data_IF_204940847553
#
_entry.id   IF_204940847553
#
_cell.length_a   1.000
_cell.length_b   1.000
_cell.length_c   1.000
_cell.angle_alpha   90.00
_cell.angle_beta   90.00
_cell.angle_gamma   90.00
#
_symmetry.space_group_name_H-M   'P 1'
#
loop_
_entity.id
_entity.type
_entity.pdbx_description
1 polymer ?
#
# COMPACT_ATOMS: atom_id res chain seq x y z
N UNK A 1 9.38 15.54 30.31
CA UNK A 1 8.26 14.80 28.90
C UNK A 1 8.42 14.06 28.30
N UNK A 2 7.64 13.34 27.91
CA UNK A 2 7.95 12.44 26.56
C UNK A 2 6.91 12.84 25.41
N UNK A 3 7.33 13.80 24.26
CA UNK A 3 6.35 14.19 23.01
C UNK A 3 5.38 12.72 23.07
N UNK A 4 4.42 13.39 22.91
CA UNK A 4 3.13 12.05 22.28
C UNK A 4 3.62 11.78 20.68
N UNK A 5 2.94 10.49 19.96
CA UNK A 5 3.72 10.07 19.13
C UNK A 5 2.57 11.19 18.06
N UNK A 6 3.60 11.18 17.30
CA UNK A 6 2.65 12.12 16.26
C UNK A 6 1.69 11.33 15.27
N UNK A 7 0.33 11.37 15.10
CA UNK A 7 -0.12 10.67 14.23
C UNK A 7 -0.12 10.63 12.92
N UNK A 8 0.00 9.34 12.37
CA UNK A 8 0.69 8.68 11.32
C UNK A 8 -0.13 9.96 10.21
N UNK A 9 -0.02 10.58 9.25
CA UNK A 9 -0.68 11.27 7.84
C UNK A 9 -1.15 9.75 7.08
N UNK A 10 -2.65 9.70 6.78
CA UNK A 10 -2.86 8.66 5.87
C UNK A 10 -2.48 9.18 4.22
N UNK A 11 -1.87 8.06 3.99
CA UNK A 11 -1.20 8.23 2.68
C UNK A 11 -2.35 7.85 1.85
N UNK A 12 -2.99 8.70 0.93
CA UNK A 12 -3.98 8.27 0.13
C UNK A 12 -3.26 8.22 -1.61
N UNK A 13 -3.84 6.61 -1.93
CA UNK A 13 -3.38 6.44 -3.34
C UNK A 13 -4.31 7.04 -4.23
N UNK A 14 -3.81 7.50 -5.20
CA UNK A 14 -4.80 8.16 -6.69
C UNK A 14 -5.59 6.78 -7.06
N UNK A 15 -6.89 7.19 -7.46
CA UNK A 15 -7.50 5.78 -8.23
C UNK A 15 -6.69 5.13 -9.40
N UNK A 16 -5.93 6.03 -10.12
CA UNK A 16 -4.95 4.91 -11.36
C UNK A 16 -4.09 4.71 -10.57
N UNK A 17 -3.50 4.91 -9.32
CA UNK A 17 -2.79 4.11 -8.45
C UNK A 17 -3.03 3.00 -7.78
N UNK A 18 -4.15 3.01 -7.84
CA UNK A 18 -4.34 1.81 -7.11
C UNK A 18 -5.10 1.10 -8.60
N UNK A 19 -5.56 0.83 -9.65
CA UNK A 19 -5.64 0.32 -10.62
C UNK A 19 -4.46 -0.37 -11.38
N UNK A 20 -3.38 0.46 -11.06
CA UNK A 20 -1.93 -0.19 -11.13
C UNK A 20 -1.66 -1.20 -10.29
N UNK A 21 -1.92 -0.82 -8.97
CA UNK A 21 -1.32 -1.64 -7.98
C UNK A 21 -2.32 -3.41 -7.92
N UNK A 22 -3.77 -3.20 -8.44
CA UNK A 22 -4.50 -4.53 -8.56
C UNK A 22 -3.64 -5.03 -9.70
N UNK A 23 -3.46 -4.56 -10.69
CA UNK A 23 -3.16 -5.63 -12.25
C UNK A 23 -1.28 -5.86 -11.40
N UNK A 24 -0.47 -4.97 -10.89
CA UNK A 24 0.57 -5.62 -10.79
C UNK A 24 0.47 -6.88 -9.55
N UNK A 25 -0.60 -6.83 -8.74
CA UNK A 25 -0.80 -8.16 -7.92
C UNK A 25 -1.60 -8.84 -8.13
N UNK A 26 -1.37 -9.11 -9.44
CA UNK A 26 -2.07 -10.31 -10.51
C UNK A 26 -1.44 -10.88 -11.43
N UNK A 27 -0.29 -10.14 -11.68
CA UNK A 27 1.00 -10.32 -12.47
C UNK A 27 1.93 -11.83 -12.04
N UNK A 28 2.56 -12.47 -13.05
CA UNK A 28 3.30 -13.72 -12.52
C UNK A 28 4.22 -13.57 -12.83
N UNK A 29 5.63 -13.39 -11.68
CA UNK A 29 5.12 -14.33 -10.84
C UNK A 29 4.93 -13.12 -9.97
N UNK A 30 3.81 -13.38 -8.98
CA UNK A 30 2.89 -12.92 -7.46
C UNK A 30 3.74 -12.13 -7.04
N UNK A 31 4.09 -10.72 -7.10
CA UNK A 31 4.93 -9.66 -5.93
C UNK A 31 4.36 -9.91 -4.58
N UNK A 32 5.31 -9.82 -4.03
CA UNK A 32 4.78 -9.74 -2.53
C UNK A 32 4.31 -8.58 -2.14
N UNK A 33 3.72 -8.59 -1.24
CA UNK A 33 3.25 -7.74 -0.36
C UNK A 33 4.34 -6.58 0.09
N UNK A 34 5.33 -7.17 0.53
CA UNK A 34 6.25 -6.20 0.92
C UNK A 34 7.07 -5.43 -0.63
N UNK A 35 7.02 -5.98 -1.38
CA UNK A 35 7.70 -5.12 -3.00
C UNK A 35 6.50 -4.08 -3.08
N UNK A 36 5.18 -4.15 -3.22
CA UNK A 36 4.07 -3.50 -3.55
C UNK A 36 4.04 -2.46 -2.47
N UNK A 37 4.49 -2.78 -1.11
CA UNK A 37 4.36 -1.46 -0.42
C UNK A 37 5.64 -0.84 0.03
N UNK A 38 6.92 -1.48 -0.87
CA UNK A 38 8.13 -0.28 -0.60
C UNK A 38 7.75 0.73 -1.98
N UNK A 39 6.87 0.08 -2.87
CA UNK A 39 6.75 0.75 -4.20
C UNK A 39 5.39 1.30 -4.57
N UNK A 40 4.43 1.31 -3.81
CA UNK A 40 3.77 2.39 -3.55
C UNK A 40 3.84 3.52 -2.63
N UNK A 41 4.73 3.29 -1.27
CA UNK A 41 5.59 3.73 -0.05
C UNK A 41 4.03 3.76 0.31
N UNK A 42 3.14 2.94 0.32
CA UNK A 42 1.79 2.40 1.57
C UNK A 42 2.06 1.74 2.88
N UNK A 43 1.76 1.27 3.36
CA UNK A 43 1.56 0.19 4.48
C UNK A 43 0.63 -1.03 4.03
N UNK A 44 1.49 -1.83 4.23
CA UNK A 44 1.14 -3.82 3.92
C UNK A 44 -0.36 -3.86 4.07
N UNK A 45 -0.80 -3.16 5.24
CA UNK A 45 -1.94 -2.88 5.22
C UNK A 45 -3.35 -2.78 4.35
N UNK A 46 -2.67 -1.64 4.15
CA UNK A 46 -3.49 -1.12 2.92
C UNK A 46 -3.20 -1.60 1.55
N UNK A 47 -1.77 -2.27 1.37
CA UNK A 47 -1.80 -2.63 -0.06
C UNK A 47 -2.63 -3.76 0.14
N UNK A 48 -2.71 -4.78 1.18
CA UNK A 48 -3.62 -5.77 1.55
C UNK A 48 -5.70 -5.41 1.04
N UNK A 49 -5.67 -4.78 1.74
CA UNK A 49 -7.27 -3.86 1.84
C UNK A 49 -7.63 -3.36 0.49
N UNK A 50 -6.46 -3.11 -0.39
CA UNK A 50 -6.67 -2.41 -1.50
C UNK A 50 -6.63 -3.89 -2.90
N UNK A 51 -6.23 -4.78 -2.36
CA UNK A 51 -5.80 -6.20 -3.57
C UNK A 51 -7.26 -6.82 -3.25
N UNK A 52 -7.63 -7.09 -1.83
CA UNK A 52 -8.64 -7.80 -1.45
C UNK A 52 -10.10 -7.66 -1.52
N UNK A 53 -10.35 -6.24 -1.88
CA UNK A 53 -11.75 -5.66 -2.54
C UNK A 53 -11.81 -5.77 -4.25
#
# INVERSE_FOLDING_TARGET
MSEPPSKRRRVELSLEDKIKLIKEAEMFPKPTLKILSEKYRVGKSTIGDIVRK
#
